data_IF_433388536013
#
_entry.id   IF_433388536013
#
_cell.length_a   1.000
_cell.length_b   1.000
_cell.length_c   1.000
_cell.angle_alpha   90.00
_cell.angle_beta   90.00
_cell.angle_gamma   90.00
#
_symmetry.space_group_name_H-M   'P 1'
#
loop_
_entity.id
_entity.type
_entity.pdbx_description
1 polymer ?
#
# COMPACT_ATOMS: atom_id res chain seq x y z
N UNK A 1 9.62 5.85 14.81
CA UNK A 1 8.51 5.32 14.72
C UNK A 1 7.83 6.15 13.85
N UNK A 2 6.06 6.28 13.98
CA UNK A 2 5.52 6.57 12.58
C UNK A 2 5.47 7.86 12.44
N UNK A 3 5.91 8.58 13.29
CA UNK A 3 5.93 10.55 12.74
C UNK A 3 7.51 10.20 11.82
N UNK A 4 8.87 9.50 12.54
CA UNK A 4 10.15 9.94 11.55
C UNK A 4 9.32 9.09 10.02
N UNK A 5 8.77 8.17 10.07
CA UNK A 5 8.44 7.69 8.73
C UNK A 5 7.31 9.01 7.93
N UNK A 6 6.66 9.54 8.29
CA UNK A 6 6.29 10.85 7.83
C UNK A 6 6.83 11.84 7.44
N UNK A 7 8.09 11.60 8.26
CA UNK A 7 9.27 12.74 7.92
C UNK A 7 9.74 12.54 6.65
N UNK A 8 10.19 10.99 6.41
CA UNK A 8 10.49 10.33 5.50
C UNK A 8 9.82 10.73 3.97
N UNK A 9 8.59 10.32 4.02
CA UNK A 9 7.51 10.35 3.28
C UNK A 9 7.50 11.65 3.03
N UNK A 10 7.73 12.52 3.77
CA UNK A 10 7.40 14.13 3.16
C UNK A 10 8.28 14.93 2.20
N UNK A 11 9.84 14.04 2.73
CA UNK A 11 11.42 14.04 2.28
C UNK A 11 11.08 13.47 0.83
N UNK A 12 10.58 12.32 0.78
CA UNK A 12 10.18 11.70 -0.36
C UNK A 12 9.68 12.42 -1.71
N UNK A 13 9.06 12.76 -1.46
CA UNK A 13 7.43 14.04 -1.96
C UNK A 13 8.14 15.21 -2.57
N UNK A 14 8.93 15.20 -1.39
CA UNK A 14 9.43 16.91 -1.91
C UNK A 14 10.74 16.87 -2.83
N UNK A 15 10.67 15.53 -2.88
CA UNK A 15 11.72 15.42 -4.53
C UNK A 15 11.95 14.78 -5.20
N UNK A 16 10.43 14.91 -5.39
CA UNK A 16 9.47 13.84 -6.58
C UNK A 16 7.92 14.44 -6.85
N UNK A 17 7.10 13.70 -6.81
CA UNK A 17 6.09 14.13 -6.84
C UNK A 17 5.56 16.17 -6.86
N UNK A 18 6.19 17.03 -5.65
CA UNK A 18 6.08 17.48 -5.64
C UNK A 18 6.98 18.13 -6.07
N UNK A 19 8.49 17.92 -6.83
CA UNK A 19 9.36 18.60 -7.30
C UNK A 19 9.39 18.52 -8.89
N UNK A 20 8.27 18.38 -9.91
CA UNK A 20 7.55 18.44 -10.96
C UNK A 20 6.47 19.01 -11.21
N UNK A 21 6.84 20.54 -11.70
CA UNK A 21 4.97 21.57 -12.14
C UNK A 21 4.40 20.22 -13.12
N UNK A 22 3.40 20.11 -12.63
CA UNK A 22 2.03 19.30 -13.23
C UNK A 22 2.25 17.77 -13.11
N UNK A 23 2.70 17.03 -11.83
CA UNK A 23 3.32 15.49 -11.81
C UNK A 23 1.78 15.00 -11.78
N UNK A 24 0.90 15.93 -11.47
CA UNK A 24 -0.82 15.07 -10.93
C UNK A 24 -1.41 15.13 -12.23
N UNK A 25 -1.08 15.21 -13.42
CA UNK A 25 -1.20 15.14 -14.70
C UNK A 25 -0.47 14.25 -15.42
N UNK A 26 0.69 13.77 -15.03
CA UNK A 26 1.56 12.42 -15.74
C UNK A 26 1.12 11.20 -14.22
N UNK A 27 2.32 10.18 -15.01
CA UNK A 27 1.96 8.92 -14.60
C UNK A 27 2.42 8.81 -13.85
N UNK A 28 2.79 8.81 -12.89
CA UNK A 28 3.61 8.66 -11.17
C UNK A 28 2.78 7.35 -10.60
N UNK A 29 3.85 6.32 -10.22
CA UNK A 29 3.29 5.45 -9.26
C UNK A 29 4.21 5.65 -8.26
N UNK A 30 4.23 5.42 -6.74
CA UNK A 30 4.61 5.03 -6.00
C UNK A 30 4.69 4.14 -4.65
N UNK A 31 5.00 2.61 -4.82
CA UNK A 31 5.04 1.27 -4.33
C UNK A 31 6.14 0.83 -3.68
N UNK A 32 5.89 0.04 -2.48
CA UNK A 32 6.19 -0.81 -1.31
C UNK A 32 5.46 -1.26 -0.29
N UNK A 33 6.54 -1.44 0.27
CA UNK A 33 6.21 -1.82 2.12
C UNK A 33 6.37 -0.72 2.87
N UNK A 34 5.20 0.38 3.19
CA UNK A 34 5.37 2.09 4.46
C UNK A 34 5.29 1.13 5.48
N UNK A 35 5.29 0.22 6.23
CA UNK A 35 5.50 0.09 7.45
C UNK A 35 4.64 0.55 8.25
N UNK A 36 3.31 0.99 7.59
CA UNK A 36 2.18 1.73 8.42
C UNK A 36 1.31 1.76 7.96
N UNK A 37 -0.03 2.46 8.64
CA UNK A 37 -1.31 1.83 8.39
C UNK A 37 -2.12 3.26 7.47
N UNK A 38 -2.97 2.89 6.83
CA UNK A 38 -4.00 4.18 6.64
C UNK A 38 -5.64 4.20 7.59
N UNK A 39 -5.81 5.65 7.90
CA UNK A 39 -6.88 6.22 8.32
C UNK A 39 -8.10 5.29 7.75
N UNK A 40 -7.85 5.21 6.38
CA UNK A 40 -9.09 4.97 5.35
C UNK A 40 -9.94 3.25 5.70
N UNK A 41 -8.47 2.52 6.37
CA UNK A 41 -8.79 0.83 6.99
C UNK A 41 -9.33 0.65 8.56
N UNK A 42 -9.44 2.18 9.22
CA UNK A 42 -9.69 2.07 10.95
C UNK A 42 -11.46 1.79 11.04
N UNK A 43 -12.10 1.45 9.85
CA UNK A 43 -13.31 0.54 9.89
C UNK A 43 -13.02 -0.73 10.36
N UNK A 44 -11.62 -1.12 10.25
CA UNK A 44 -11.63 -2.52 10.53
C UNK A 44 -10.77 -2.60 11.85
N UNK A 45 -9.58 -1.58 11.80
CA UNK A 45 -8.51 -1.72 12.83
C UNK A 45 -9.04 -1.13 14.45
N UNK A 46 -10.24 0.14 14.34
CA UNK A 46 -10.74 0.47 15.35
C UNK A 46 -9.71 1.27 16.36
N UNK A 47 -8.69 2.02 15.55
CA UNK A 47 -7.96 2.69 16.64
C UNK A 47 -8.65 3.66 16.85
N UNK A 48 -7.95 4.85 18.14
CA UNK A 48 -8.36 6.23 18.51
C UNK A 48 -8.55 7.06 17.23
N UNK A 49 -9.42 7.37 16.94
CA UNK A 49 -8.91 8.99 16.12
C UNK A 49 -7.47 9.78 17.10
N UNK A 50 -6.91 10.12 15.36
CA UNK A 50 -6.01 10.42 15.48
C UNK A 50 -4.25 9.67 15.77
N UNK A 51 -4.44 8.30 16.00
CA UNK A 51 -3.75 7.71 16.04
C UNK A 51 -2.60 7.86 14.98
N UNK A 52 -1.53 7.99 15.75
CA UNK A 52 -0.35 7.88 14.90
C UNK A 52 0.39 6.60 13.81
N UNK A 53 -0.24 6.01 14.22
CA UNK A 53 0.08 5.09 13.10
C UNK A 53 -0.97 5.70 11.88
N UNK A 54 -1.22 6.34 11.54
CA UNK A 54 -2.08 6.87 10.20
C UNK A 54 -1.57 8.19 9.78
N UNK A 55 -0.02 8.97 10.53
CA UNK A 55 0.24 9.88 9.72
C UNK A 55 0.77 9.77 8.65
N UNK A 56 1.48 8.59 8.19
CA UNK A 56 1.92 8.96 6.44
C UNK A 56 1.24 8.58 5.65
N UNK A 57 0.34 7.88 5.88
CA UNK A 57 -1.07 7.88 4.80
C UNK A 57 -1.73 9.14 4.84
N UNK A 58 -2.26 9.68 5.84
CA UNK A 58 -2.84 10.98 6.08
C UNK A 58 -1.77 12.22 5.21
N UNK A 59 -0.88 12.24 5.45
CA UNK A 59 0.16 12.60 4.70
C UNK A 59 -0.32 12.58 3.35
N UNK A 60 0.04 11.54 2.59
CA UNK A 60 -0.14 11.30 1.41
C UNK A 60 -1.71 12.05 0.96
N UNK A 61 -2.42 11.12 1.53
CA UNK A 61 -3.71 11.26 0.64
C UNK A 61 -4.61 13.02 1.12
N UNK A 62 -3.61 13.81 1.97
CA UNK A 62 -3.85 15.22 2.09
C UNK A 62 -3.32 15.89 1.12
N UNK A 63 -1.96 15.87 1.24
CA UNK A 63 -0.85 16.16 0.15
C UNK A 63 -0.05 16.01 -1.15
N UNK A 64 -0.73 15.26 -1.71
CA UNK A 64 -0.19 14.18 -2.56
C UNK A 64 -1.83 14.39 -3.64
N UNK A 65 -1.30 13.99 -4.64
CA UNK A 65 -2.64 14.03 -6.10
C UNK A 65 -2.48 12.20 -6.19
N UNK A 66 -1.72 11.11 -5.25
CA UNK A 66 -1.93 9.97 -5.54
C UNK A 66 -3.20 9.46 -4.60
N UNK A 67 -3.49 8.77 -5.48
CA UNK A 67 -4.64 7.76 -5.12
C UNK A 67 -4.05 5.99 -5.00
N UNK A 68 -4.90 6.16 -3.56
CA UNK A 68 -4.49 3.95 -2.91
C UNK A 68 -5.26 3.49 -3.89
N UNK A 69 -4.37 2.82 -4.56
CA UNK A 69 -5.06 1.49 -5.91
C UNK A 69 -5.97 0.86 -5.11
N UNK A 70 -5.35 -0.05 -3.59
CA UNK A 70 -5.99 -1.22 -3.62
C UNK A 70 -7.59 -0.45 -2.79
N UNK A 71 -7.54 0.41 -2.06
CA UNK A 71 -8.23 1.08 -1.71
C UNK A 71 -9.68 1.67 -2.25
N UNK A 72 -9.31 1.83 -3.33
CA UNK A 72 -9.97 2.64 -4.56
C UNK A 72 -10.69 1.61 -5.16
N UNK A 73 -10.66 0.32 -5.82
CA UNK A 73 -10.72 -0.91 -6.19
C UNK A 73 -11.83 -1.27 -5.44
N UNK A 74 -11.38 -1.36 -4.02
CA UNK A 74 -12.40 -2.45 -3.33
C UNK A 74 -12.72 -1.51 -1.69
N UNK A 75 -13.83 -0.65 -2.38
CA UNK A 75 -14.40 0.07 -1.29
C UNK A 75 -14.73 -0.57 -0.41
N UNK A 76 -15.15 -0.25 1.17
CA UNK A 76 -15.52 -1.45 1.93
C UNK A 76 -15.24 -2.66 2.21
N UNK A 77 -14.09 -3.22 1.61
CA UNK A 77 -13.45 -4.30 1.64
C UNK A 77 -11.79 -4.15 2.43
N UNK A 78 -11.19 -5.09 3.24
CA UNK A 78 -9.97 -4.75 3.59
C UNK A 78 -9.52 -6.00 3.58
N UNK A 79 -8.80 -5.86 2.70
CA UNK A 79 -7.58 -6.56 1.53
C UNK A 79 -5.93 -6.52 2.56
N UNK A 80 -6.02 -7.70 3.25
CA UNK A 80 -4.46 -7.50 4.45
C UNK A 80 -3.42 -7.90 3.32
N UNK A 81 -2.41 -7.13 3.64
CA UNK A 81 -1.17 -7.70 3.05
C UNK A 81 -0.13 -7.93 3.41
N UNK A 82 -0.84 -8.74 5.03
CA UNK A 82 0.11 -9.78 5.88
C UNK A 82 -0.08 -11.11 6.73
N UNK A 83 0.38 -11.68 6.76
CA UNK A 83 -0.69 -12.75 7.72
C UNK A 83 -0.78 -12.34 8.76
N UNK A 84 -0.55 -11.16 9.59
CA UNK A 84 -0.71 -10.60 10.71
C UNK A 84 -2.18 -9.45 10.51
N UNK A 85 -2.87 -9.61 9.29
CA UNK A 85 -4.12 -9.16 8.84
C UNK A 85 -3.59 -7.73 8.73
N UNK A 86 -2.95 -7.28 8.26
CA UNK A 86 -2.77 -5.35 8.32
C UNK A 86 -2.36 -4.99 6.75
N UNK A 87 -2.96 -3.83 6.46
CA UNK A 87 -2.83 -3.12 5.28
C UNK A 87 -1.18 -2.42 5.35
N UNK A 88 -0.57 -3.09 5.31
CA UNK A 88 1.13 -2.07 5.38
C UNK A 88 1.86 -1.65 4.05
N UNK A 89 1.86 -2.65 3.25
CA UNK A 89 1.98 -2.61 1.85
C UNK A 89 0.82 -1.96 0.78
N UNK A 90 1.42 -0.77 0.07
CA UNK A 90 0.89 0.42 -0.96
C UNK A 90 0.91 0.38 -2.33
N UNK A 91 0.14 0.34 -2.89
CA UNK A 91 0.51 0.99 -4.92
C UNK A 91 -0.53 2.10 -4.56
N UNK A 92 0.50 3.44 -4.87
CA UNK A 92 -0.25 4.67 -5.35
C UNK A 92 -0.37 5.11 -6.50
N UNK A 93 -1.02 5.83 -7.26
CA UNK A 93 -0.97 6.02 -8.79
C UNK A 93 -1.50 7.54 -8.49
N UNK A 94 -1.01 8.72 -8.95
CA UNK A 94 -1.43 10.07 -9.92
C UNK A 94 -2.80 9.59 -10.50
N UNK A 95 -4.21 9.92 -10.92
CA UNK A 95 -5.11 9.86 -10.86
C UNK A 95 -4.97 9.21 -12.99
N UNK A 96 -4.47 10.32 -13.65
CA UNK A 96 -4.37 9.33 -14.96
C UNK A 96 -3.54 8.70 -15.20
N UNK A 97 -2.86 7.87 -14.09
CA UNK A 97 -2.37 6.18 -14.02
C UNK A 97 -3.19 5.72 -13.75
N UNK A 98 -4.25 6.22 -12.73
CA UNK A 98 -4.89 5.04 -11.74
C UNK A 98 -6.34 5.21 -13.01
N UNK A 99 -6.30 5.63 -13.81
CA UNK A 99 -7.43 5.15 -14.96
C UNK A 99 -7.19 4.56 -15.86
N UNK A 100 -5.48 4.23 -16.27
CA UNK A 100 -5.24 3.08 -17.09
C UNK A 100 -5.41 1.45 -16.38
N UNK A 101 -5.94 1.18 -14.90
CA UNK A 101 -5.83 0.20 -14.41
C UNK A 101 -6.72 -0.58 -15.08
N UNK A 102 -6.50 -1.89 -15.49
CA UNK A 102 -7.68 -2.72 -15.81
C UNK A 102 -7.10 -4.24 -14.56
N UNK A 103 -6.91 -4.24 -13.72
CA UNK A 103 -6.93 -4.87 -12.85
C UNK A 103 -6.09 -4.95 -11.82
N UNK A 104 -6.61 -4.84 -10.18
CA UNK A 104 -5.58 -5.03 -9.12
C UNK A 104 -6.22 -5.47 -8.20
N UNK A 105 -4.84 -6.38 -7.68
CA UNK A 105 -5.44 -7.00 -6.03
C UNK A 105 -4.69 -7.61 -5.43
N UNK A 106 -4.83 -8.06 -4.28
CA UNK A 106 -3.48 -8.31 -3.04
C UNK A 106 -4.07 -10.09 -3.62
N UNK A 107 -2.22 -10.69 -4.18
CA UNK A 107 -2.48 -12.31 -3.76
C UNK A 107 -2.48 -12.74 -2.72
N UNK A 108 -3.33 -13.58 -2.75
CA UNK A 108 -3.78 -14.30 -1.11
C UNK A 108 -3.25 -15.68 -1.36
N UNK A 109 -2.82 -16.34 -2.59
CA UNK A 109 -2.95 -18.04 -2.70
C UNK A 109 -1.62 -18.34 -2.01
N UNK A 110 -1.86 -18.65 -0.86
CA UNK A 110 -1.08 -19.45 0.10
C UNK A 110 0.33 -19.30 0.48
N UNK A 111 0.60 -17.22 0.41
CA UNK A 111 2.06 -16.58 0.51
C UNK A 111 2.06 -16.63 1.97
N UNK A 112 1.46 -16.57 2.99
CA UNK A 112 1.13 -16.55 4.28
C UNK A 112 1.01 -17.70 4.81
N UNK A 113 0.55 -18.53 4.10
CA UNK A 113 0.53 -19.97 4.86
C UNK A 113 1.55 -20.92 4.99
N UNK A 114 1.77 -21.82 6.29
CA UNK A 114 2.56 -22.41 6.50
C UNK A 114 3.05 -24.01 5.07
N UNK A 115 4.40 -23.85 5.00
CA UNK A 115 4.40 -24.94 4.24
C UNK A 115 4.96 -26.25 4.55
N UNK A 116 3.50 -27.31 4.53
CA UNK A 116 3.70 -28.64 4.83
C UNK A 116 4.22 -29.82 3.69
N UNK A 117 5.08 -29.20 3.18
CA UNK A 117 5.86 -30.57 2.43
C UNK A 117 7.38 -30.78 3.62
N UNK A 118 7.01 -32.26 3.64
CA UNK A 118 7.97 -33.07 4.36
C UNK A 118 9.66 -32.97 3.60
N UNK A 119 9.62 -32.56 2.53
CA UNK A 119 10.79 -32.16 1.58
C UNK A 119 11.38 -30.98 2.06
N UNK A 120 10.28 -29.85 2.54
CA UNK A 120 10.86 -28.49 2.88
C UNK A 120 12.04 -28.52 4.20
N UNK A 121 12.30 -27.71 4.28
CA UNK A 121 13.82 -27.05 5.44
C UNK A 121 12.29 -27.26 6.61
N UNK A 122 12.52 -27.69 7.97
CA UNK A 122 12.28 -27.69 9.09
C UNK A 122 11.94 -26.35 9.69
N UNK A 123 12.50 -24.97 9.01
CA UNK A 123 12.48 -24.02 9.78
C UNK A 123 11.87 -22.93 8.58
N UNK A 124 11.16 -23.45 7.21
CA UNK A 124 10.65 -22.66 6.39
C UNK A 124 9.39 -22.85 6.38
N UNK A 125 8.87 -21.91 6.59
CA UNK A 125 6.85 -21.91 7.32
C UNK A 125 5.68 -21.74 6.20
N UNK A 126 6.39 -20.63 5.35
CA UNK A 126 5.95 -20.16 3.80
C UNK A 126 6.72 -19.21 3.29
N UNK A 127 6.69 -18.59 2.01
CA UNK A 127 7.29 -18.33 0.91
C UNK A 127 7.81 -16.54 1.53
N UNK A 128 6.48 -15.58 2.02
CA UNK A 128 6.79 -14.82 2.82
C UNK A 128 5.57 -14.06 3.84
N UNK A 129 5.88 -13.31 4.79
CA UNK A 129 4.49 -12.99 5.63
C UNK A 129 3.93 -11.92 5.18
N UNK A 130 4.26 -11.61 4.10
CA UNK A 130 3.62 -10.56 3.32
C UNK A 130 2.89 -11.01 2.05
N UNK A 131 1.92 -10.37 1.03
CA UNK A 131 1.31 -10.69 -0.10
C UNK A 131 1.96 -9.61 -0.79
N UNK A 132 2.07 -10.24 -2.17
CA UNK A 132 1.93 -9.42 -3.33
C UNK A 132 0.23 -8.83 -3.87
N UNK A 133 1.13 -6.95 -4.43
CA UNK A 133 0.03 -6.70 -5.04
C UNK A 133 0.20 -6.62 -6.44
N UNK A 134 -0.46 -7.06 -7.15
CA UNK A 134 -0.47 -7.03 -8.79
C UNK A 134 -1.48 -6.17 -8.88
N UNK A 135 -0.89 -4.79 -10.17
CA UNK A 135 -1.47 -3.65 -10.62
C UNK A 135 -1.18 -4.00 -12.14
N UNK A 136 -2.10 -4.34 -13.23
CA UNK A 136 -2.31 -4.19 -14.35
C UNK A 136 -2.72 -2.97 -14.73
N UNK A 137 -2.03 -2.40 -15.88
CA UNK A 137 -2.25 -0.88 -16.82
C UNK A 137 -2.37 -1.23 -18.23
N UNK A 138 -3.39 -0.53 -19.03
CA UNK A 138 -3.56 -0.60 -20.43
C UNK A 138 -2.95 0.57 -20.41
N UNK A 139 -1.53 0.66 -21.19
CA UNK A 139 -0.78 1.96 -21.81
C UNK A 139 -0.85 2.40 -22.80
N UNK A 140 -1.44 1.72 -23.58
CA UNK A 140 -1.99 2.25 -25.48
C UNK A 140 -2.99 2.91 -25.34
#
# INVERSE_FOLDING_TARGET
>A
GDKYRRMEMEYICNHTIHSVPGAEKQFWMMMGDFNSRSSRDNWFYKYPAGDTRFLVHDYILRHTPYVDVIAGKYPGEFKTTTGGKSRIDFVYCTPPLYERITHADVVTDAYTEPVRDPAKLSNFWHPSDHRPIVVDFNMK
#
